data_IF_604020417746
#
_entry.id   IF_604020417746
#
_cell.length_a   1.000
_cell.length_b   1.000
_cell.length_c   1.000
_cell.angle_alpha   90.00
_cell.angle_beta   90.00
_cell.angle_gamma   90.00
#
_symmetry.space_group_name_H-M   'P 1'
#
loop_
_entity.id
_entity.type
_entity.pdbx_description
1 polymer ?
#
# COMPACT_ATOMS: atom_id res chain seq x y z
N UNK A 1 11.30 15.79 76.22
CA UNK A 1 10.99 15.28 74.21
C UNK A 1 11.64 13.95 74.30
N UNK A 2 10.67 12.94 75.57
CA UNK A 2 11.45 11.64 75.75
C UNK A 2 10.76 10.66 75.77
N UNK A 3 9.15 11.23 75.98
CA UNK A 3 8.10 9.97 75.66
C UNK A 3 7.87 9.91 74.02
N UNK A 4 7.70 10.54 73.37
CA UNK A 4 7.45 10.31 71.99
C UNK A 4 8.40 9.20 71.17
N UNK A 5 9.43 9.85 71.72
CA UNK A 5 10.63 8.64 71.27
C UNK A 5 10.43 6.88 71.68
N UNK A 6 10.17 6.81 72.78
CA UNK A 6 9.65 5.78 73.61
C UNK A 6 8.41 5.25 73.10
N UNK A 7 7.57 5.73 72.64
CA UNK A 7 6.36 5.58 72.17
C UNK A 7 6.39 4.97 70.30
N UNK A 8 7.29 5.48 69.82
CA UNK A 8 7.68 5.68 68.25
C UNK A 8 8.58 3.75 67.87
N UNK A 9 9.70 3.72 68.67
CA UNK A 9 9.73 2.74 68.99
C UNK A 9 9.29 1.29 69.29
N UNK A 10 8.43 1.50 70.48
CA UNK A 10 7.51 0.24 70.83
C UNK A 10 6.53 0.11 69.59
N UNK A 11 5.85 1.16 68.66
CA UNK A 11 5.28 1.31 67.74
C UNK A 11 5.91 0.31 66.82
N UNK A 12 7.35 0.66 66.62
CA UNK A 12 7.77 0.16 65.56
C UNK A 12 8.01 -1.27 65.52
N UNK A 13 8.55 -1.19 67.03
CA UNK A 13 8.72 -2.92 67.17
C UNK A 13 7.56 -3.94 67.55
N UNK A 14 6.27 -3.30 67.61
CA UNK A 14 5.06 -4.36 67.33
C UNK A 14 4.73 -4.23 65.94
N UNK A 15 5.06 -3.29 65.35
CA UNK A 15 4.78 -3.85 63.70
C UNK A 15 5.86 -4.52 63.28
N UNK A 16 7.25 -4.82 63.52
CA UNK A 16 8.22 -5.69 62.70
C UNK A 16 7.66 -6.77 63.57
N UNK A 17 7.26 -7.26 64.93
CA UNK A 17 6.47 -8.82 65.42
C UNK A 17 5.21 -8.86 64.81
N UNK A 18 4.20 -8.02 64.12
CA UNK A 18 3.25 -8.38 63.59
C UNK A 18 3.77 -8.87 62.13
N UNK A 19 4.59 -8.02 61.18
CA UNK A 19 5.40 -8.24 59.83
C UNK A 19 5.78 -9.96 60.05
N UNK A 20 6.34 -10.15 61.14
CA UNK A 20 6.99 -11.65 61.37
C UNK A 20 5.87 -12.55 61.53
N UNK A 21 5.12 -12.07 62.56
CA UNK A 21 4.24 -13.26 62.61
C UNK A 21 3.19 -13.59 61.60
N UNK A 22 2.94 -12.44 60.65
CA UNK A 22 2.50 -12.56 59.00
C UNK A 22 3.09 -13.64 58.05
N UNK A 23 4.31 -13.47 58.10
CA UNK A 23 5.35 -14.24 57.62
C UNK A 23 5.86 -15.63 58.43
N UNK A 24 5.49 -15.68 59.44
CA UNK A 24 5.48 -16.95 60.25
C UNK A 24 4.32 -17.34 59.58
N UNK A 25 3.23 -17.20 59.45
CA UNK A 25 1.79 -17.37 58.90
C UNK A 25 1.65 -18.89 58.01
N UNK A 26 2.27 -17.26 56.76
CA UNK A 26 2.50 -17.42 55.26
C UNK A 26 3.20 -18.49 55.15
N UNK A 27 4.45 -18.79 56.05
CA UNK A 27 5.22 -20.12 55.52
C UNK A 27 4.90 -21.73 56.27
N UNK A 28 3.86 -21.64 57.53
CA UNK A 28 3.38 -22.53 57.77
C UNK A 28 2.42 -22.68 56.91
N UNK A 29 1.34 -21.74 56.28
CA UNK A 29 0.83 -22.25 55.37
C UNK A 29 1.05 -22.85 54.09
N UNK A 30 1.98 -22.50 53.49
CA UNK A 30 3.05 -22.63 51.96
C UNK A 30 3.39 -24.38 53.35
N UNK A 31 4.07 -24.54 54.03
CA UNK A 31 4.66 -25.64 54.55
C UNK A 31 3.55 -26.64 54.41
N UNK A 32 2.07 -26.30 54.73
CA UNK A 32 0.74 -27.50 54.81
C UNK A 32 0.76 -27.39 52.90
N UNK A 33 0.69 -26.50 52.58
CA UNK A 33 0.16 -26.79 51.19
C UNK A 33 1.62 -27.40 50.21
N UNK A 34 2.80 -27.27 50.85
CA UNK A 34 3.72 -28.48 50.31
C UNK A 34 3.65 -29.57 51.10
N UNK A 35 2.95 -29.95 51.79
CA UNK A 35 3.12 -31.23 52.16
C UNK A 35 1.92 -31.82 51.55
N UNK A 36 0.70 -31.27 51.37
CA UNK A 36 -0.43 -31.78 50.52
C UNK A 36 -0.60 -31.62 48.95
N UNK A 37 0.23 -31.12 48.59
CA UNK A 37 0.77 -30.91 47.24
C UNK A 37 2.02 -31.44 46.58
N UNK A 38 2.90 -31.60 47.42
CA UNK A 38 4.63 -32.23 46.90
C UNK A 38 4.10 -32.69 45.65
N UNK A 39 3.34 -33.50 45.16
CA UNK A 39 3.52 -34.25 43.68
C UNK A 39 3.20 -33.09 42.78
N UNK A 40 1.90 -32.16 42.67
CA UNK A 40 1.57 -30.97 42.03
C UNK A 40 2.81 -29.86 41.83
N UNK A 41 3.12 -29.77 42.81
CA UNK A 41 4.61 -28.74 42.99
C UNK A 41 5.64 -29.49 41.78
N UNK A 42 5.93 -30.09 42.53
CA UNK A 42 7.05 -31.22 41.25
C UNK A 42 6.67 -31.40 39.94
N UNK A 43 5.53 -31.72 39.92
CA UNK A 43 4.89 -32.06 38.43
C UNK A 43 5.76 -29.90 37.85
N UNK A 44 4.31 -29.40 38.50
CA UNK A 44 4.61 -27.88 37.81
C UNK A 44 6.18 -27.33 37.57
N UNK A 45 7.04 -27.66 38.66
CA UNK A 45 8.25 -27.35 38.67
C UNK A 45 8.65 -27.98 37.16
N UNK A 46 8.64 -29.19 37.12
CA UNK A 46 9.09 -30.15 36.03
C UNK A 46 8.33 -29.84 34.91
N UNK A 47 7.35 -29.12 35.02
CA UNK A 47 6.82 -28.10 33.37
C UNK A 47 7.67 -26.94 33.24
N UNK A 48 7.55 -26.23 34.41
CA UNK A 48 8.62 -25.05 33.56
C UNK A 48 9.79 -25.26 33.46
N UNK A 49 10.80 -26.84 33.61
CA UNK A 49 11.72 -27.01 33.27
C UNK A 49 11.65 -27.46 31.69
N UNK A 50 10.82 -28.42 31.57
CA UNK A 50 10.30 -28.73 30.06
C UNK A 50 10.17 -27.63 29.20
N UNK A 51 9.84 -26.68 29.81
CA UNK A 51 9.32 -25.34 28.71
C UNK A 51 10.24 -24.88 28.39
N UNK A 52 11.09 -24.37 29.50
CA UNK A 52 12.45 -23.86 29.34
C UNK A 52 13.25 -24.39 28.41
N UNK A 53 13.64 -25.33 28.69
CA UNK A 53 14.43 -25.71 27.47
C UNK A 53 13.91 -26.30 26.08
N UNK A 54 12.61 -26.59 25.87
CA UNK A 54 12.01 -26.42 24.78
C UNK A 54 12.17 -24.90 23.92
N UNK A 55 12.11 -23.45 24.64
CA UNK A 55 12.34 -22.87 24.08
C UNK A 55 13.64 -22.40 23.65
N UNK A 56 14.62 -22.81 24.60
CA UNK A 56 15.96 -22.31 23.76
C UNK A 56 15.67 -23.57 22.90
N UNK A 57 15.47 -24.57 22.98
CA UNK A 57 15.88 -25.23 21.65
C UNK A 57 15.27 -25.05 20.87
N UNK A 58 13.97 -24.20 21.13
CA UNK A 58 13.26 -24.19 19.92
C UNK A 58 14.23 -22.77 18.84
N UNK A 59 14.43 -21.76 19.58
CA UNK A 59 14.83 -20.39 19.30
C UNK A 59 16.31 -21.25 18.77
N UNK A 60 16.97 -21.24 19.09
CA UNK A 60 18.35 -21.72 18.31
C UNK A 60 18.02 -22.59 16.99
N UNK A 61 17.51 -23.31 17.08
CA UNK A 61 16.99 -24.01 15.74
C UNK A 61 16.11 -22.99 14.64
N UNK A 62 15.27 -22.50 15.32
CA UNK A 62 14.80 -20.99 14.46
C UNK A 62 15.68 -19.94 14.07
N UNK A 63 16.75 -19.27 14.98
CA UNK A 63 18.14 -18.73 14.76
C UNK A 63 18.72 -19.43 12.89
N UNK A 64 19.26 -20.92 13.05
CA UNK A 64 20.29 -21.77 12.50
C UNK A 64 18.99 -21.55 10.66
N UNK A 65 17.73 -22.29 10.99
CA UNK A 65 17.24 -22.05 9.78
C UNK A 65 16.95 -20.87 9.35
N UNK A 66 16.70 -19.53 9.93
CA UNK A 66 16.52 -18.52 9.18
C UNK A 66 17.88 -18.26 8.71
N UNK A 67 18.76 -18.09 9.63
CA UNK A 67 20.44 -18.11 8.83
C UNK A 67 20.79 -18.95 7.29
N UNK A 68 20.03 -20.26 7.13
CA UNK A 68 20.39 -21.32 6.74
C UNK A 68 19.54 -21.03 5.24
N UNK A 69 18.08 -20.33 5.60
CA UNK A 69 16.81 -19.80 4.63
C UNK A 69 18.01 -18.47 4.08
N UNK A 70 18.30 -17.40 3.97
CA UNK A 70 18.79 -16.23 4.04
C UNK A 70 20.03 -16.78 3.03
N UNK A 71 20.94 -17.29 3.26
CA UNK A 71 22.16 -17.98 2.52
C UNK A 71 21.53 -18.57 1.44
N UNK A 72 20.61 -19.68 1.50
CA UNK A 72 19.96 -19.88 0.62
C UNK A 72 19.43 -19.12 -0.72
N UNK A 73 18.62 -18.41 -0.50
CA UNK A 73 18.16 -17.07 -1.12
C UNK A 73 19.20 -16.42 -1.60
N UNK A 74 20.32 -15.69 -0.85
CA UNK A 74 21.40 -15.31 -1.18
C UNK A 74 22.05 -15.56 -2.68
N UNK A 75 22.39 -17.42 -2.21
CA UNK A 75 22.59 -17.74 -3.49
C UNK A 75 22.21 -18.05 -4.54
N UNK A 76 20.59 -18.20 -4.34
CA UNK A 76 19.95 -18.47 -5.31
C UNK A 76 19.83 -17.24 -6.42
N UNK A 77 20.01 -15.58 -5.84
CA UNK A 77 19.78 -14.65 -6.36
C UNK A 77 20.51 -14.44 -7.66
N UNK A 78 21.92 -14.68 -7.19
CA UNK A 78 23.21 -14.58 -7.25
C UNK A 78 23.08 -15.85 -8.53
N UNK A 79 22.77 -16.96 -8.39
CA UNK A 79 22.50 -18.08 -9.59
C UNK A 79 21.03 -18.09 -9.86
N UNK A 80 19.98 -17.51 -10.13
CA UNK A 80 18.46 -17.85 -10.69
C UNK A 80 18.22 -19.36 -11.47
N UNK A 81 19.28 -19.49 -12.72
CA UNK A 81 19.17 -20.46 -13.55
C UNK A 81 19.43 -22.14 -12.74
N UNK A 82 20.03 -22.28 -11.36
CA UNK A 82 20.34 -23.25 -9.92
C UNK A 82 18.95 -24.33 -9.74
N UNK A 83 18.31 -24.92 -10.25
CA UNK A 83 16.93 -25.38 -10.19
C UNK A 83 17.19 -26.43 -8.81
N UNK A 84 18.44 -26.78 -8.37
CA UNK A 84 18.52 -27.12 -6.71
C UNK A 84 18.10 -26.44 -6.06
N UNK A 85 19.06 -25.13 -5.96
CA UNK A 85 18.54 -23.91 -4.97
C UNK A 85 16.75 -23.43 -5.19
N UNK A 86 16.60 -23.66 -6.01
CA UNK A 86 14.79 -23.23 -6.29
C UNK A 86 13.93 -24.17 -5.82
N UNK A 87 14.56 -25.46 -5.48
CA UNK A 87 13.92 -26.97 -4.98
C UNK A 87 13.90 -26.70 -3.56
N UNK A 88 15.14 -26.18 -2.99
CA UNK A 88 15.22 -26.78 -1.86
C UNK A 88 15.15 -25.31 -0.77
N UNK A 89 14.54 -23.84 -1.84
CA UNK A 89 14.28 -22.74 -1.27
C UNK A 89 12.60 -23.04 -1.13
N UNK A 90 11.80 -23.61 -1.84
CA UNK A 90 10.97 -24.06 -2.25
C UNK A 90 9.71 -25.20 -0.80
N UNK A 91 11.05 -26.20 -0.78
CA UNK A 91 10.69 -26.88 0.74
C UNK A 91 10.93 -26.31 1.71
N UNK A 92 11.89 -25.70 1.96
CA UNK A 92 12.56 -24.71 3.14
C UNK A 92 11.59 -24.06 3.31
N UNK A 93 11.14 -23.08 2.81
CA UNK A 93 10.60 -21.78 2.73
C UNK A 93 9.64 -21.45 1.68
N UNK A 94 8.61 -21.88 1.55
CA UNK A 94 7.32 -22.01 0.60
C UNK A 94 7.11 -20.54 0.33
N UNK A 95 6.69 -19.73 1.39
CA UNK A 95 6.17 -18.54 1.44
C UNK A 95 7.09 -17.17 0.95
N UNK A 96 8.68 -17.84 0.77
CA UNK A 96 9.82 -17.17 0.57
C UNK A 96 9.64 -17.35 -1.13
N UNK A 97 9.86 -18.67 -1.18
CA UNK A 97 9.82 -19.11 -2.75
C UNK A 97 8.29 -18.30 -3.81
N UNK A 98 7.19 -18.48 -3.07
CA UNK A 98 6.46 -17.48 -3.53
C UNK A 98 6.63 -16.06 -4.71
N UNK A 99 7.54 -15.33 -3.24
CA UNK A 99 7.81 -14.04 -3.42
C UNK A 99 9.07 -13.86 -4.41
N UNK A 100 9.91 -14.95 -4.91
CA UNK A 100 10.86 -15.17 -5.55
C UNK A 100 10.39 -15.64 -7.05
N UNK A 101 9.15 -16.30 -6.77
CA UNK A 101 8.29 -16.70 -8.23
C UNK A 101 7.42 -15.60 -8.76
N UNK A 102 7.09 -14.47 -7.85
CA UNK A 102 6.47 -13.14 -7.80
C UNK A 102 7.77 -12.76 -8.84
N UNK A 103 8.82 -11.94 -8.50
CA UNK A 103 9.71 -11.53 -8.94
C UNK A 103 9.87 -11.69 -10.59
N UNK A 104 9.95 -13.00 -10.46
CA UNK A 104 10.74 -13.94 -11.88
C UNK A 104 9.30 -13.71 -12.90
N UNK A 105 8.00 -13.70 -12.21
CA UNK A 105 6.76 -13.95 -12.96
C UNK A 105 6.61 -12.26 -13.78
N UNK A 106 7.26 -11.45 -12.99
CA UNK A 106 7.22 -9.75 -13.36
C UNK A 106 8.60 -8.91 -14.34
N UNK A 107 9.18 -10.18 -14.01
CA UNK A 107 10.46 -9.76 -15.18
C UNK A 107 9.85 -10.52 -16.35
N UNK A 108 9.44 -11.91 -16.65
CA UNK A 108 9.03 -12.48 -17.98
C UNK A 108 8.44 -11.83 -18.83
N UNK A 109 8.51 -12.02 -20.28
CA UNK A 109 7.59 -11.52 -21.37
C UNK A 109 6.32 -12.10 -20.90
N UNK A 110 6.26 -13.00 -20.34
CA UNK A 110 4.96 -13.77 -20.35
C UNK A 110 4.52 -13.98 -18.82
N UNK A 111 4.38 -12.89 -18.32
CA UNK A 111 3.91 -13.38 -17.22
C UNK A 111 2.42 -13.99 -16.70
N UNK A 112 1.82 -13.90 -17.23
CA UNK A 112 0.11 -14.31 -17.05
C UNK A 112 0.53 -15.67 -16.55
N UNK A 113 0.95 -16.65 -16.84
CA UNK A 113 0.95 -17.79 -16.47
C UNK A 113 1.16 -18.36 -15.01
N UNK A 114 2.50 -17.93 -14.79
CA UNK A 114 2.97 -17.48 -13.48
C UNK A 114 2.02 -16.73 -12.44
N UNK A 115 1.86 -16.17 -12.98
CA UNK A 115 0.56 -15.20 -11.97
C UNK A 115 -0.54 -15.66 -11.02
N UNK A 116 -0.92 -16.94 -12.66
CA UNK A 116 -2.43 -17.10 -12.25
C UNK A 116 -2.04 -18.28 -11.15
N UNK A 117 -0.86 -18.80 -11.35
CA UNK A 117 -0.29 -20.03 -10.16
C UNK A 117 -0.20 -19.09 -8.85
N UNK A 118 0.25 -17.58 -8.85
CA UNK A 118 0.44 -16.98 -7.26
C UNK A 118 -0.93 -16.95 -7.07
N UNK A 119 -1.84 -16.77 -7.08
CA UNK A 119 -2.99 -16.36 -7.30
C UNK A 119 -3.70 -16.74 -6.16
N UNK A 120 -2.94 -18.21 -5.96
CA UNK A 120 -3.54 -19.66 -4.72
C UNK A 120 -2.01 -19.65 -3.32
N UNK A 121 -1.39 -18.67 -3.90
CA UNK A 121 -0.29 -18.58 -2.89
C UNK A 121 -0.87 -18.19 -1.77
N UNK A 122 -0.18 -18.80 -0.54
CA UNK A 122 -0.56 -18.71 1.11
C UNK A 122 0.41 -17.70 1.15
N UNK A 123 1.13 -16.59 0.71
CA UNK A 123 1.57 -15.35 1.28
C UNK A 123 0.73 -14.22 0.91
N UNK A 124 -0.34 -13.74 1.63
CA UNK A 124 -1.27 -12.76 1.35
C UNK A 124 -0.93 -11.55 0.46
N UNK A 125 0.43 -11.09 0.85
CA UNK A 125 1.02 -9.85 0.01
C UNK A 125 1.22 -10.83 -1.15
N UNK A 126 1.55 -12.23 -1.88
CA UNK A 126 2.14 -12.61 -2.88
C UNK A 126 0.53 -12.34 -3.73
N UNK A 127 -0.33 -13.07 -3.07
CA UNK A 127 -1.48 -13.37 -4.15
C UNK A 127 -2.57 -11.87 -4.25
N UNK A 128 -2.28 -10.92 -3.39
CA UNK A 128 -3.15 -9.35 -3.81
C UNK A 128 -1.99 -8.71 -5.25
N UNK A 129 -0.72 -9.07 -4.76
CA UNK A 129 -0.18 -8.80 -6.17
C UNK A 129 -0.40 -9.16 -7.54
N UNK A 130 -0.32 -10.95 -7.07
CA UNK A 130 -0.76 -11.46 -8.79
C UNK A 130 -2.36 -11.66 -8.76
N UNK A 131 -3.18 -11.07 -8.25
CA UNK A 131 -4.65 -10.95 -8.72
C UNK A 131 -4.41 -9.20 -9.18
N UNK A 132 -4.24 -8.14 -8.89
CA UNK A 132 -4.32 -7.15 -9.13
C UNK A 132 -3.55 -7.09 -10.56
N UNK A 133 -1.99 -7.93 -10.59
CA UNK A 133 -1.55 -8.04 -11.99
C UNK A 133 -1.96 -8.37 -13.17
N UNK A 134 -2.28 -9.91 -12.32
CA UNK A 134 -2.99 -10.32 -14.02
C UNK A 134 -4.54 -9.56 -14.33
N UNK A 135 -5.28 -9.23 -13.59
CA UNK A 135 -6.46 -8.38 -13.83
C UNK A 135 -6.03 -7.04 -14.59
N UNK A 136 -4.56 -6.40 -14.32
CA UNK A 136 -4.06 -5.27 -15.04
C UNK A 136 -4.13 -5.86 -16.65
N UNK A 137 -3.10 -6.91 -16.29
CA UNK A 137 -3.24 -7.46 -17.64
C UNK A 137 -3.87 -7.69 -18.87
N UNK A 138 -5.02 -8.78 -18.09
CA UNK A 138 -5.90 -9.44 -18.97
C UNK A 138 -7.12 -7.76 -19.27
N UNK A 139 -6.55 -6.47 -18.48
CA UNK A 139 -7.73 -5.44 -18.84
C UNK A 139 -8.73 -5.68 -17.98
N UNK A 140 -9.14 -6.65 -17.17
CA UNK A 140 -11.05 -7.26 -16.91
C UNK A 140 -10.16 -7.76 -15.58
N UNK A 141 -11.90 -7.61 -14.66
CA UNK A 141 -11.69 -8.25 -13.33
C UNK A 141 -10.94 -7.20 -12.41
N UNK A 142 -10.84 -5.86 -13.19
CA UNK A 142 -10.22 -4.67 -11.90
C UNK A 142 -11.36 -4.46 -10.37
N UNK A 143 -12.65 -4.44 -10.93
CA UNK A 143 -13.69 -4.14 -10.61
C UNK A 143 -14.03 -5.11 -8.80
N UNK A 144 -13.17 -6.34 -9.20
CA UNK A 144 -13.24 -7.37 -8.01
C UNK A 144 -11.94 -7.41 -7.01
N UNK A 145 -10.71 -6.59 -7.12
CA UNK A 145 -10.05 -6.19 -6.22
C UNK A 145 -10.11 -5.48 -5.11
N UNK A 146 -9.83 -5.87 -3.96
CA UNK A 146 -9.76 -5.21 -2.51
C UNK A 146 -8.50 -5.00 -2.00
N UNK A 147 -8.85 -4.53 -1.03
CA UNK A 147 -8.11 -4.41 0.16
C UNK A 147 -6.48 -3.31 -0.40
N UNK A 148 -5.33 -3.15 -0.25
CA UNK A 148 -4.21 -2.41 -0.50
C UNK A 148 -4.29 -1.93 -2.12
N UNK A 149 -4.50 -2.86 -3.27
CA UNK A 149 -4.51 -2.43 -4.26
C UNK A 149 -6.05 -1.86 -5.30
N UNK A 150 -7.29 -1.84 -4.29
CA UNK A 150 -8.59 -1.50 -4.12
C UNK A 150 -8.70 -0.49 -5.20
N UNK A 151 -8.46 1.11 -4.66
CA UNK A 151 -8.58 2.02 -5.34
C UNK A 151 -7.41 2.08 -6.44
N UNK A 152 -6.20 1.40 -6.19
CA UNK A 152 -5.64 1.63 -7.71
C UNK A 152 -6.18 0.91 -8.75
N UNK A 153 -6.88 -0.07 -8.72
CA UNK A 153 -7.72 -0.81 -9.63
C UNK A 153 -8.84 -0.28 -10.24
N UNK A 154 -9.34 0.83 -9.39
CA UNK A 154 -10.23 1.30 -9.73
C UNK A 154 -9.85 2.81 -10.94
N UNK A 155 -8.97 3.33 -10.51
CA UNK A 155 -8.09 4.38 -11.40
C UNK A 155 -7.93 3.65 -12.71
N UNK A 156 -7.18 2.49 -12.45
CA UNK A 156 -6.84 1.51 -13.53
C UNK A 156 -8.39 1.05 -14.16
N UNK A 157 -9.27 0.65 -13.87
CA UNK A 157 -10.32 0.23 -14.41
C UNK A 157 -11.22 1.76 -15.04
N UNK A 158 -11.04 3.16 -13.97
CA UNK A 158 -12.01 4.61 -14.58
C UNK A 158 -10.90 4.61 -15.99
N UNK A 159 -9.51 4.66 -16.38
CA UNK A 159 -8.57 5.02 -17.05
C UNK A 159 -9.11 3.96 -18.63
N UNK A 160 -9.61 2.66 -18.18
CA UNK A 160 -9.57 1.63 -19.65
C UNK A 160 -11.12 2.41 -19.88
N UNK A 161 -12.34 2.81 -18.81
CA UNK A 161 -13.71 3.45 -19.59
C UNK A 161 -13.43 4.51 -20.08
N UNK A 162 -12.39 5.62 -19.42
CA UNK A 162 -12.10 7.03 -20.27
C UNK A 162 -11.79 6.71 -21.53
N UNK A 163 -10.46 5.64 -21.95
CA UNK A 163 -9.78 4.94 -22.74
C UNK A 163 -11.07 4.65 -23.99
N UNK A 164 -12.05 4.26 -23.50
CA UNK A 164 -13.49 3.68 -24.53
C UNK A 164 -14.27 4.60 -24.61
N UNK A 165 -14.23 5.93 -24.18
CA UNK A 165 -15.07 7.08 -24.32
C UNK A 165 -16.18 6.87 -23.34
N UNK A 166 -16.69 6.11 -21.99
CA UNK A 166 -17.55 5.74 -20.98
C UNK A 166 -17.01 6.53 -20.13
N UNK A 167 -17.07 7.93 -20.38
CA UNK A 167 -16.60 8.80 -19.33
C UNK A 167 -17.69 8.98 -18.00
N UNK A 168 -19.05 8.93 -18.25
CA UNK A 168 -19.50 9.11 -17.07
C UNK A 168 -19.45 7.64 -15.83
N UNK A 169 -19.14 7.11 -16.51
CA UNK A 169 -19.12 5.67 -15.71
C UNK A 169 -17.58 5.39 -14.88
N UNK A 170 -16.85 6.16 -16.05
CA UNK A 170 -15.15 6.00 -15.12
C UNK A 170 -15.53 6.86 -14.03
N UNK A 171 -16.25 8.28 -14.50
CA UNK A 171 -16.38 9.33 -13.35
C UNK A 171 -16.84 8.70 -11.68
N UNK A 172 -18.06 7.80 -12.12
CA UNK A 172 -18.73 7.62 -10.64
C UNK A 172 -17.58 6.53 -10.37
N UNK A 173 -17.14 5.60 -10.52
CA UNK A 173 -16.03 4.77 -10.47
C UNK A 173 -14.60 5.73 -9.65
N UNK A 174 -14.25 6.92 -9.91
CA UNK A 174 -13.54 7.87 -9.34
C UNK A 174 -13.92 8.34 -8.19
N UNK A 175 -15.15 9.01 -8.48
CA UNK A 175 -15.73 9.54 -7.16
C UNK A 175 -15.97 8.68 -6.17
N UNK A 176 -15.97 7.24 -6.40
CA UNK A 176 -15.98 6.33 -5.36
C UNK A 176 -14.46 5.68 -4.54
N UNK A 177 -13.51 6.57 -5.02
CA UNK A 177 -12.43 6.87 -4.08
C UNK A 177 -12.40 7.89 -2.91
N UNK A 178 -11.43 7.60 -1.71
CA UNK A 178 -11.62 8.48 -0.34
C UNK A 178 -10.98 9.56 -0.67
N UNK A 179 -10.98 10.19 0.24
CA UNK A 179 -10.16 11.45 0.40
C UNK A 179 -8.74 11.07 0.86
N UNK A 180 -8.73 9.91 1.99
CA UNK A 180 -7.49 8.81 2.19
C UNK A 180 -7.09 8.62 1.63
N UNK A 181 -7.28 8.07 0.58
CA UNK A 181 -6.79 7.40 -0.25
C UNK A 181 -5.46 7.82 -0.95
N UNK A 182 -4.13 7.47 -1.04
CA UNK A 182 -3.30 7.80 -2.03
C UNK A 182 -3.11 7.80 -3.44
N UNK A 183 -4.41 7.32 -3.97
CA UNK A 183 -5.11 7.61 -5.11
C UNK A 183 -5.91 8.75 -5.25
N UNK A 184 -6.37 9.11 -4.31
CA UNK A 184 -7.46 10.49 -4.44
C UNK A 184 -6.78 11.61 -5.49
N UNK A 185 -5.70 12.12 -5.31
CA UNK A 185 -5.13 12.80 -5.80
C UNK A 185 -5.17 12.90 -7.46
N UNK A 186 -4.78 11.71 -7.95
CA UNK A 186 -4.94 10.86 -9.47
C UNK A 186 -6.44 10.72 -9.82
N UNK A 187 -6.97 10.73 -8.94
CA UNK A 187 -8.60 10.19 -9.20
C UNK A 187 -9.18 11.35 -9.24
N UNK A 188 -8.86 12.85 -9.11
CA UNK A 188 -10.00 14.25 -8.86
C UNK A 188 -9.03 14.59 -10.08
N UNK A 189 -8.42 14.80 -10.35
CA UNK A 189 -7.81 15.07 -11.85
C UNK A 189 -8.02 14.13 -13.38
N UNK A 190 -8.75 12.81 -12.66
CA UNK A 190 -9.01 12.32 -13.77
C UNK A 190 -10.61 12.68 -14.10
N UNK A 191 -11.37 12.76 -12.99
CA UNK A 191 -12.57 13.21 -13.07
C UNK A 191 -13.36 14.69 -13.97
N UNK A 192 -12.34 15.18 -14.08
CA UNK A 192 -12.02 16.36 -14.77
C UNK A 192 -12.42 16.33 -16.40
N UNK A 193 -11.71 14.73 -16.75
CA UNK A 193 -11.63 14.46 -18.09
C UNK A 193 -12.55 14.45 -19.14
N UNK A 194 -12.91 15.24 -20.18
CA UNK A 194 -14.13 15.22 -21.02
C UNK A 194 -15.01 16.18 -20.80
N UNK A 195 -14.93 17.10 -19.74
CA UNK A 195 -15.53 18.09 -19.05
C UNK A 195 -16.22 18.70 -19.98
N UNK A 196 -15.80 19.25 -21.45
CA UNK A 196 -16.61 20.17 -22.11
C UNK A 196 -17.54 19.32 -22.80
N UNK A 197 -17.37 17.92 -23.08
CA UNK A 197 -18.69 17.37 -24.01
C UNK A 197 -19.44 16.60 -22.92
N UNK A 198 -18.94 16.51 -21.43
CA UNK A 198 -19.70 15.91 -20.65
C UNK A 198 -19.56 16.61 -19.37
N UNK A 199 -20.24 17.52 -19.47
CA UNK A 199 -20.41 18.58 -18.08
C UNK A 199 -20.82 17.49 -16.85
N UNK A 200 -20.38 18.33 -15.49
CA UNK A 200 -20.67 17.75 -14.51
C UNK A 200 -22.70 17.92 -14.46
N UNK A 201 -23.29 16.92 -14.93
CA UNK A 201 -25.00 17.04 -14.25
C UNK A 201 -25.43 17.04 -13.49
N UNK A 202 -24.96 17.76 -11.92
CA UNK A 202 -25.65 17.73 -10.97
C UNK A 202 -26.14 18.93 -10.50
N UNK A 203 -24.90 20.09 -10.10
CA UNK A 203 -24.77 20.71 -9.05
C UNK A 203 -25.15 22.78 -10.16
N UNK A 204 -25.23 22.62 -11.24
CA UNK A 204 -25.64 23.83 -11.89
C UNK A 204 -27.02 24.02 -12.57
N UNK A 205 -27.82 23.92 -11.24
CA UNK A 205 -29.04 24.81 -12.12
C UNK A 205 -28.79 26.51 -11.95
N UNK A 206 -28.41 26.54 -13.44
CA UNK A 206 -27.86 28.12 -13.67
C UNK A 206 -29.36 29.00 -13.88
N UNK A 207 -29.74 29.54 -12.09
CA UNK A 207 -30.73 30.10 -12.47
C UNK A 207 -30.41 31.62 -13.59
N UNK A 208 -31.54 31.16 -14.84
CA UNK A 208 -31.10 32.46 -15.62
C UNK A 208 -32.05 33.62 -14.16
N UNK A 209 -31.32 34.68 -14.68
CA UNK A 209 -31.28 36.38 -13.87
C UNK A 209 -32.54 36.30 -14.87
N UNK A 210 -33.05 37.02 -14.69
CA UNK A 210 -34.47 37.39 -15.61
C UNK A 210 -33.96 38.76 -16.31
N UNK A 211 -33.66 38.71 -17.84
CA UNK A 211 -33.09 40.00 -18.39
C UNK A 211 -35.12 41.27 -17.87
N UNK A 212 -34.51 42.08 -16.77
CA UNK A 212 -35.73 42.57 -16.81
C UNK A 212 -36.15 42.92 -15.55
N UNK A 213 -34.99 44.34 -14.97
CA UNK A 213 -35.13 45.10 -14.00
C UNK A 213 -35.09 46.22 -14.57
N UNK A 214 -35.38 47.52 -15.06
CA UNK A 214 -35.19 48.23 -15.34
C UNK A 214 -35.33 49.17 -13.71
N UNK A 215 -34.01 49.65 -13.16
CA UNK A 215 -34.49 50.57 -11.72
C UNK A 215 -33.64 51.44 -12.17
N UNK A 216 -34.55 53.02 -12.78
CA UNK A 216 -33.95 54.21 -12.81
C UNK A 216 -33.58 54.74 -11.80
N UNK A 217 -32.36 55.16 -11.23
CA UNK A 217 -31.93 56.29 -10.93
C UNK A 217 -31.05 57.43 -11.78
N UNK A 218 -31.69 58.79 -11.93
CA UNK A 218 -31.44 59.43 -12.09
C UNK A 218 -30.09 59.87 -12.11
N UNK A 219 -29.25 60.64 -12.40
CA UNK A 219 -28.11 61.58 -12.37
C UNK A 219 -28.00 62.28 -10.97
N UNK A 220 -26.75 62.24 -11.19
CA UNK A 220 -25.45 63.27 -10.13
C UNK A 220 -24.61 63.60 -11.86
N UNK A 221 -24.41 65.05 -11.75
CA UNK A 221 -23.78 65.44 -13.07
C UNK A 221 -22.39 65.79 -12.65
N UNK A 222 -21.05 65.36 -12.88
CA UNK A 222 -19.90 66.07 -12.59
C UNK A 222 -19.00 65.71 -13.75
N UNK A 223 -18.73 66.89 -14.74
CA UNK A 223 -17.59 67.55 -15.78
C UNK A 223 -16.37 66.73 -15.50
N UNK A 224 -15.87 66.26 -16.48
CA UNK A 224 -14.91 66.66 -17.20
C UNK A 224 -14.44 65.93 -18.13
N UNK A 225 -14.48 67.09 -19.44
CA UNK A 225 -14.25 66.67 -20.98
C UNK A 225 -12.75 66.83 -20.79
N UNK A 226 -11.47 65.95 -21.41
CA UNK A 226 -10.52 66.33 -22.25
C UNK A 226 -9.83 65.05 -22.89
N UNK A 227 -10.00 65.65 -24.19
CA UNK A 227 -9.75 65.18 -25.68
C UNK A 227 -8.39 64.75 -24.96
N UNK A 228 -8.23 63.77 -26.74
CA UNK A 228 -6.58 63.61 -26.79
C UNK A 228 -6.61 62.53 -27.90
N UNK A 229 -6.88 63.03 -29.31
CA UNK A 229 -6.94 62.31 -30.00
C UNK A 229 -5.44 61.64 -30.64
N UNK A 230 -4.71 60.71 -31.10
CA UNK A 230 -3.94 60.47 -32.31
C UNK A 230 -3.41 59.15 -32.83
N UNK A 231 -3.71 58.75 -34.13
CA UNK A 231 -2.64 58.27 -34.94
C UNK A 231 -2.83 56.19 -34.58
N UNK A 232 -3.38 55.54 -35.19
CA UNK A 232 -3.29 55.27 -36.95
C UNK A 232 -1.66 54.81 -36.95
N UNK A 233 -1.89 53.13 -37.34
CA UNK A 233 -1.15 53.14 -38.70
C UNK A 233 -1.19 51.28 -38.64
N UNK A 234 -1.20 50.59 -40.25
CA UNK A 234 -1.81 49.95 -40.81
C UNK A 234 -0.19 49.04 -40.83
N UNK A 235 -0.14 47.26 -41.42
CA UNK A 235 0.56 47.28 -42.23
C UNK A 235 0.24 45.39 -41.65
N UNK A 236 -0.11 44.25 -42.35
CA UNK A 236 0.22 43.60 -43.49
C UNK A 236 1.28 42.71 -43.02
N UNK A 237 1.24 41.64 -43.38
CA UNK A 237 1.08 40.37 -44.59
C UNK A 237 2.16 39.67 -44.74
N UNK A 238 2.10 38.32 -44.96
CA UNK A 238 3.06 37.00 -45.66
C UNK A 238 3.21 35.91 -44.83
N UNK A 239 2.55 35.12 -45.46
CA UNK A 239 2.57 34.66 -46.70
C UNK A 239 3.88 33.53 -46.96
N UNK A 240 3.62 32.02 -47.42
CA UNK A 240 4.62 31.59 -47.87
C UNK A 240 5.63 30.33 -47.14
N UNK A 241 5.78 29.16 -47.22
CA UNK A 241 5.64 28.62 -48.04
C UNK A 241 5.68 26.59 -48.00
N UNK A 242 4.76 26.17 -48.75
CA UNK A 242 4.48 24.72 -49.27
C UNK A 242 5.93 24.02 -50.02
N UNK A 243 6.86 23.29 -49.44
CA UNK A 243 7.60 22.36 -50.47
C UNK A 243 7.01 20.98 -49.69
N UNK A 244 6.65 20.35 -51.08
CA UNK A 244 6.15 18.84 -51.52
C UNK A 244 7.77 18.46 -52.12
N UNK A 245 8.00 17.12 -51.77
CA UNK A 245 9.08 16.04 -52.63
C UNK A 245 9.43 15.09 -52.33
N UNK A 246 8.43 14.05 -53.09
CA UNK A 246 8.70 12.43 -53.11
C UNK A 246 9.78 12.39 -54.11
N UNK A 247 10.78 10.62 -53.63
CA UNK A 247 11.47 10.14 -54.50
C UNK A 247 11.28 8.84 -53.62
N UNK A 248 11.62 7.87 -53.79
CA UNK A 248 11.82 6.72 -55.05
C UNK A 248 12.48 5.75 -55.19
N UNK A 249 12.48 4.62 -54.95
CA UNK A 249 13.40 3.57 -55.99
C UNK A 249 14.70 3.07 -54.72
N UNK A 250 15.33 2.33 -55.08
CA UNK A 250 14.98 0.55 -55.42
C UNK A 250 16.11 -0.16 -54.48
N UNK A 251 15.92 -1.58 -55.14
CA UNK A 251 17.05 -2.91 -55.16
C UNK A 251 18.37 -3.18 -54.57
N UNK A 252 18.44 -4.55 -54.24
CA UNK A 252 19.59 -5.25 -54.00
C UNK A 252 19.79 -6.30 -52.62
N UNK A 253 19.41 -6.74 -52.49
CA UNK A 253 20.48 -8.34 -52.65
C UNK A 253 21.45 -8.30 -51.83
N UNK A 254 22.12 -8.81 -50.71
CA UNK A 254 22.86 -10.55 -51.47
C UNK A 254 23.67 -10.78 -50.03
N UNK A 255 23.73 -12.34 -50.45
CA UNK A 255 24.11 -13.14 -49.32
C UNK A 255 25.51 -13.27 -48.98
N UNK A 256 25.96 -13.55 -47.60
CA UNK A 256 26.82 -14.32 -47.31
C UNK A 256 26.84 -15.24 -45.46
N UNK A 257 26.96 -15.43 -44.90
CA UNK A 257 27.47 -16.80 -45.10
C UNK A 257 28.81 -16.22 -44.22
N UNK A 258 28.36 -17.24 -43.00
CA UNK A 258 30.14 -17.08 -42.30
C UNK A 258 30.35 -18.39 -41.48
N UNK A 259 30.78 -18.73 -41.59
CA UNK A 259 31.29 -20.07 -41.17
C UNK A 259 31.92 -19.69 -40.13
N UNK A 260 31.56 -19.95 -38.58
CA UNK A 260 32.99 -20.74 -38.24
C UNK A 260 32.60 -21.08 -36.67
#
# INVERSE_FOLDING_TARGET
MDTKKASENLNAIRQEFQQDEKILENAFRLERLFRKYKYWIIAVVALIVIWGAYAIIYDTLREKKAQEISALYDELVQNPNNEVLRKSLQEKAPELYDLYALKLALESSEPSDALRALKDSQNPIVKQIAEYELASIERKGLEAIKGAFGDFAKVQEAYLLLSSGQIPQARAILTGIGEDSAMFGVASQMRHFGIKDYPLESDMKIQEVPAGADSGVKVDSGANAKAGADSGVESKNADSKNVDSSAGLDSGADASKNKQ
#
